data_IF_161809287371
#
_entry.id   IF_161809287371
#
_cell.length_a   1.000
_cell.length_b   1.000
_cell.length_c   1.000
_cell.angle_alpha   90.00
_cell.angle_beta   90.00
_cell.angle_gamma   90.00
#
_symmetry.space_group_name_H-M   'P 1'
#
loop_
_entity.id
_entity.type
_entity.pdbx_description
1 polymer ?
#
# COMPACT_ATOMS: atom_id res chain seq x y z
N UNK A 1 -5.84 -4.52 -6.25
CA UNK A 1 -6.83 -4.90 -5.04
C UNK A 1 -8.24 -4.58 -5.02
N UNK A 2 -8.45 -3.52 -5.84
CA UNK A 2 -10.07 -3.44 -6.23
C UNK A 2 -10.68 -4.89 -7.08
N UNK A 3 -9.72 -5.18 -7.58
CA UNK A 3 -10.48 -6.62 -8.42
C UNK A 3 -10.58 -7.52 -7.46
N UNK A 4 -9.41 -7.91 -6.76
CA UNK A 4 -9.47 -9.35 -5.66
C UNK A 4 -10.59 -8.80 -4.87
N UNK A 5 -10.72 -7.87 -3.76
CA UNK A 5 -11.62 -7.32 -3.37
C UNK A 5 -13.14 -7.12 -4.04
N UNK A 6 -13.58 -7.01 -5.28
CA UNK A 6 -14.87 -7.01 -5.65
C UNK A 6 -15.13 -8.97 -5.72
N UNK A 7 -14.31 -9.34 -6.43
CA UNK A 7 -14.59 -10.76 -6.94
C UNK A 7 -14.85 -11.37 -5.79
N UNK A 8 -14.20 -11.11 -4.24
CA UNK A 8 -14.50 -12.42 -3.20
C UNK A 8 -15.74 -11.57 -2.41
N UNK A 9 -16.07 -9.90 -2.26
CA UNK A 9 -17.42 -9.94 -2.20
C UNK A 9 -18.53 -10.04 -3.00
N UNK A 10 -18.25 -10.28 -4.27
CA UNK A 10 -19.13 -10.48 -5.21
C UNK A 10 -19.64 -12.01 -5.04
N UNK A 11 -18.53 -12.93 -5.10
CA UNK A 11 -19.14 -14.10 -4.43
C UNK A 11 -19.77 -14.65 -3.29
N UNK A 12 -19.70 -13.97 -1.74
CA UNK A 12 -20.57 -13.88 -1.21
C UNK A 12 -22.11 -13.57 -1.52
N UNK A 13 -22.18 -12.00 -2.49
CA UNK A 13 -23.48 -11.88 -2.36
C UNK A 13 -24.25 -13.25 -3.14
N UNK A 14 -23.33 -13.21 -4.43
CA UNK A 14 -23.87 -14.12 -5.23
C UNK A 14 -24.64 -15.61 -4.23
N UNK A 15 -23.57 -16.20 -3.51
CA UNK A 15 -24.20 -16.98 -2.48
C UNK A 15 -25.03 -16.63 -1.54
N UNK A 16 -25.04 -15.47 -1.22
CA UNK A 16 -26.41 -14.74 -0.16
C UNK A 16 -27.42 -14.32 -0.67
N UNK A 17 -27.48 -14.18 -1.54
CA UNK A 17 -28.79 -13.38 -2.59
C UNK A 17 -29.09 -14.08 -3.69
N UNK A 18 -28.67 -15.36 -4.26
CA UNK A 18 -28.63 -15.93 -5.18
C UNK A 18 -28.80 -15.64 -6.78
N UNK A 19 -27.81 -14.53 -6.88
CA UNK A 19 -27.43 -13.85 -7.93
C UNK A 19 -26.28 -14.18 -8.93
N UNK A 20 -25.89 -14.18 -9.79
CA UNK A 20 -24.93 -14.49 -10.74
C UNK A 20 -23.70 -13.85 -10.01
N UNK A 21 -22.89 -14.54 -10.53
CA UNK A 21 -21.43 -13.82 -9.98
C UNK A 21 -21.25 -12.70 -10.53
N UNK A 22 -21.39 -12.74 -11.83
CA UNK A 22 -21.36 -10.92 -12.06
C UNK A 22 -21.98 -9.86 -11.74
N UNK A 23 -23.46 -10.57 -11.49
CA UNK A 23 -24.14 -9.32 -10.89
C UNK A 23 -23.75 -9.41 -8.85
N UNK A 24 -23.43 -10.09 -8.48
CA UNK A 24 -22.56 -9.73 -7.02
C UNK A 24 -21.40 -9.06 -7.05
N UNK A 25 -20.48 -9.02 -8.24
CA UNK A 25 -19.27 -8.41 -8.60
C UNK A 25 -19.88 -6.88 -9.04
N UNK A 26 -20.50 -6.95 -9.77
CA UNK A 26 -21.23 -5.45 -9.80
C UNK A 26 -22.15 -4.66 -8.95
N UNK A 27 -23.06 -5.43 -8.02
CA UNK A 27 -23.52 -4.93 -6.47
C UNK A 27 -22.37 -4.67 -5.37
N UNK A 28 -20.94 -5.63 -5.59
CA UNK A 28 -20.04 -4.96 -4.58
C UNK A 28 -19.64 -3.93 -5.11
N UNK A 29 -19.14 -3.96 -6.66
CA UNK A 29 -18.36 -2.32 -7.22
C UNK A 29 -18.91 -1.56 -7.08
N UNK A 30 -20.37 -1.46 -7.12
CA UNK A 30 -21.80 -0.20 -7.26
C UNK A 30 -21.40 0.31 -5.29
N UNK A 31 -21.16 -0.91 -4.43
CA UNK A 31 -21.40 0.07 -2.87
C UNK A 31 -19.72 0.38 -2.53
N UNK A 32 -18.86 0.12 -3.35
CA UNK A 32 -17.28 0.70 -3.26
C UNK A 32 -17.44 1.90 -3.84
N UNK A 33 -18.15 2.22 -4.77
CA UNK A 33 -18.21 3.49 -5.54
C UNK A 33 -19.15 4.72 -5.65
N UNK A 34 -20.06 4.06 -4.93
CA UNK A 34 -21.00 5.08 -4.24
C UNK A 34 -20.93 5.56 -2.78
N UNK A 35 -20.13 4.90 -2.32
CA UNK A 35 -19.39 5.14 -0.69
C UNK A 35 -19.96 4.59 0.29
N UNK A 36 -21.15 4.22 -0.04
CA UNK A 36 -22.02 3.14 1.17
C UNK A 36 -21.04 2.08 1.96
N UNK A 37 -19.87 1.78 1.12
CA UNK A 37 -19.06 0.31 2.01
C UNK A 37 -18.47 1.18 2.64
N UNK A 38 -17.91 2.40 2.53
CA UNK A 38 -17.44 3.00 3.58
C UNK A 38 -18.07 3.80 4.45
N UNK A 39 -19.12 4.35 4.82
CA UNK A 39 -19.89 4.75 5.71
C UNK A 39 -20.38 3.58 6.56
N UNK A 40 -20.55 2.79 5.92
CA UNK A 40 -21.09 1.10 6.92
C UNK A 40 -19.66 0.63 7.64
N UNK A 41 -18.22 1.11 6.96
CA UNK A 41 -17.16 0.82 7.81
C UNK A 41 -16.88 1.70 9.10
N UNK A 42 -17.42 2.91 9.13
CA UNK A 42 -17.74 3.61 9.98
C UNK A 42 -18.01 3.11 11.10
N UNK A 43 -19.60 2.73 10.45
CA UNK A 43 -20.10 2.43 11.75
C UNK A 43 -19.81 0.86 12.30
N UNK A 44 -19.32 -0.14 11.70
CA UNK A 44 -18.29 -0.82 12.30
C UNK A 44 -17.06 -0.95 13.22
N UNK A 45 -16.62 0.51 12.66
CA UNK A 45 -15.12 1.48 13.30
C UNK A 45 -15.80 1.66 15.03
N UNK A 46 -17.06 2.52 15.15
CA UNK A 46 -17.45 3.20 16.23
C UNK A 46 -17.92 1.60 17.51
N UNK A 47 -18.57 0.82 16.31
CA UNK A 47 -19.32 -0.50 16.95
C UNK A 47 -18.48 -0.94 17.83
N UNK A 48 -17.30 -1.29 17.72
CA UNK A 48 -15.76 -1.83 18.20
C UNK A 48 -15.23 -1.22 19.53
N UNK A 49 -15.63 0.20 19.41
CA UNK A 49 -14.74 1.13 20.33
C UNK A 49 -13.91 2.22 19.66
N UNK A 50 -13.67 2.19 18.16
CA UNK A 50 -12.44 2.83 17.20
C UNK A 50 -13.28 4.40 17.40
N UNK A 51 -12.22 5.11 16.77
CA UNK A 51 -12.39 6.53 16.33
C UNK A 51 -12.94 6.33 14.49
N UNK A 52 -14.51 7.31 14.91
CA UNK A 52 -14.71 6.77 13.48
C UNK A 52 -14.18 7.84 12.54
N UNK A 53 -13.50 8.86 12.76
CA UNK A 53 -13.04 9.88 12.10
C UNK A 53 -12.15 8.85 11.23
N UNK A 54 -11.33 8.27 11.24
CA UNK A 54 -10.46 7.02 10.68
C UNK A 54 -11.12 6.85 9.31
N UNK A 55 -12.41 6.87 8.82
CA UNK A 55 -12.76 6.90 7.79
C UNK A 55 -13.41 8.53 6.70
N UNK A 56 -12.99 9.34 7.72
CA UNK A 56 -12.92 10.77 6.73
C UNK A 56 -11.48 11.33 7.01
N UNK A 57 -10.92 11.33 7.68
CA UNK A 57 -9.36 12.20 8.25
C UNK A 57 -8.69 10.96 8.76
N UNK A 58 -8.13 9.71 8.02
CA UNK A 58 -7.33 9.35 8.71
C UNK A 58 -5.56 9.29 9.41
N UNK A 59 -5.59 10.67 9.03
CA UNK A 59 -4.05 10.84 9.48
C UNK A 59 -4.00 12.16 10.87
N UNK A 60 -5.64 11.90 11.58
CA UNK A 60 -5.70 12.99 12.53
C UNK A 60 -5.57 11.50 13.43
N UNK A 61 -6.08 10.53 13.33
CA UNK A 61 -6.59 8.78 14.05
C UNK A 61 -5.25 8.25 13.78
N UNK A 62 -4.19 7.88 13.17
CA UNK A 62 -3.35 6.70 12.73
C UNK A 62 -2.19 7.25 13.07
N UNK A 63 -1.36 6.76 14.31
CA UNK A 63 -0.14 7.24 14.83
C UNK A 63 0.79 7.06 12.62
N UNK A 64 1.80 7.92 12.85
CA UNK A 64 2.43 7.55 11.62
C UNK A 64 3.75 7.76 12.29
N UNK A 65 5.24 7.26 12.08
CA UNK A 65 6.41 7.80 12.35
C UNK A 65 6.74 8.48 11.91
N UNK A 66 7.92 9.85 12.38
CA UNK A 66 8.23 10.66 11.73
C UNK A 66 9.47 10.54 10.73
N UNK A 67 10.02 10.14 10.77
CA UNK A 67 11.35 9.45 10.23
C UNK A 67 10.91 8.77 8.82
N UNK A 68 11.31 9.30 8.39
CA UNK A 68 11.16 8.74 6.48
C UNK A 68 12.61 8.65 5.98
N UNK A 69 11.97 7.23 5.56
CA UNK A 69 13.58 6.93 4.38
C UNK A 69 13.46 6.53 3.19
N UNK A 70 14.40 5.85 1.81
CA UNK A 70 13.82 5.55 0.72
C UNK A 70 14.35 4.47 -0.04
N UNK A 71 13.73 3.40 -0.45
CA UNK A 71 14.55 2.55 -1.82
C UNK A 71 14.51 3.45 -2.56
N UNK A 72 15.95 3.39 -3.08
CA UNK A 72 15.75 3.72 -4.63
C UNK A 72 16.65 2.75 -5.72
N UNK A 73 16.44 3.11 -6.97
CA UNK A 73 16.39 2.57 -7.76
C UNK A 73 18.22 2.43 -8.17
N UNK A 74 18.71 1.46 -8.41
CA UNK A 74 20.01 0.96 -8.81
C UNK A 74 20.56 1.64 -10.31
N UNK A 75 19.48 1.33 -10.85
CA UNK A 75 20.03 1.56 -12.03
C UNK A 75 18.42 1.75 -12.45
N UNK A 76 18.88 2.26 -14.16
CA UNK A 76 17.21 2.70 -15.16
C UNK A 76 16.97 1.08 -15.38
N UNK A 77 15.79 0.97 -15.56
CA UNK A 77 14.78 -0.02 -16.40
C UNK A 77 13.77 -0.33 -15.99
N UNK A 78 13.08 -1.61 -16.57
CA UNK A 78 11.88 -2.11 -15.80
C UNK A 78 11.66 -2.77 -14.64
N UNK A 79 11.07 -2.43 -13.89
CA UNK A 79 10.92 -3.21 -12.40
C UNK A 79 9.83 -4.30 -12.90
N UNK A 80 10.88 -5.65 -12.88
CA UNK A 80 9.97 -6.36 -13.57
C UNK A 80 9.37 -7.39 -11.98
N UNK A 81 9.80 -6.87 -10.85
CA UNK A 81 9.57 -8.29 -9.75
C UNK A 81 9.58 -6.98 -8.24
N UNK A 82 9.19 -7.53 -7.54
CA UNK A 82 9.11 -6.87 -6.22
C UNK A 82 8.60 -8.35 -4.91
N UNK A 83 10.14 -8.62 -4.50
CA UNK A 83 9.99 -9.67 -3.57
C UNK A 83 8.95 -9.25 -2.15
N UNK A 84 7.84 -9.50 -2.03
CA UNK A 84 7.44 -9.55 -1.08
C UNK A 84 7.68 -10.07 0.50
N UNK A 85 7.98 -10.90 0.41
CA UNK A 85 8.91 -12.04 1.65
C UNK A 85 10.06 -10.83 2.36
N UNK A 86 10.94 -10.33 1.08
CA UNK A 86 11.70 -9.74 1.78
C UNK A 86 11.32 -7.86 2.41
N UNK A 87 10.36 -7.33 1.46
CA UNK A 87 9.59 -6.11 2.32
C UNK A 87 8.96 -7.07 3.63
N UNK A 88 8.09 -7.81 3.63
CA UNK A 88 7.60 -8.30 4.86
C UNK A 88 8.34 -8.19 6.21
N UNK A 89 9.64 -9.14 5.63
CA UNK A 89 10.97 -9.10 6.57
C UNK A 89 11.60 -7.99 7.15
N UNK A 90 11.20 -6.68 6.40
CA UNK A 90 12.00 -5.44 6.43
C UNK A 90 11.03 -4.82 7.38
N UNK A 91 9.59 -4.84 7.44
CA UNK A 91 8.49 -4.37 8.12
C UNK A 91 8.60 -4.79 9.41
N UNK A 92 8.79 -6.66 9.43
CA UNK A 92 8.93 -6.94 10.67
C UNK A 92 10.19 -6.60 12.07
N UNK A 93 11.06 -6.64 10.81
CA UNK A 93 12.67 -5.84 12.14
C UNK A 93 12.27 -4.47 11.63
N UNK A 94 11.30 -3.43 11.05
CA UNK A 94 11.22 -2.16 11.74
C UNK A 94 10.69 -2.05 12.74
N UNK A 95 9.69 -2.81 13.40
CA UNK A 95 8.83 -2.84 14.30
C UNK A 95 6.98 -3.36 13.92
N UNK A 96 7.01 -3.53 12.79
CA UNK A 96 5.88 -3.46 12.24
C UNK A 96 5.40 -4.95 11.88
N UNK A 97 6.11 -5.87 12.87
CA UNK A 97 5.91 -6.49 13.03
C UNK A 97 6.73 -7.91 14.09
N UNK A 98 5.87 -8.72 14.54
CA UNK A 98 6.42 -9.53 16.38
C UNK A 98 7.90 -10.52 15.27
N UNK A 99 9.05 -10.84 16.41
CA UNK A 99 9.83 -11.05 16.26
C UNK A 99 9.51 -12.70 17.34
N UNK A 100 8.72 -12.84 17.98
CA UNK A 100 8.58 -13.42 18.81
C UNK A 100 7.12 -13.17 19.94
N UNK A 101 6.33 -14.52 20.01
CA UNK A 101 4.88 -14.35 20.59
C UNK A 101 4.68 -13.30 21.59
N UNK A 102 3.79 -12.58 21.55
CA UNK A 102 3.69 -11.59 22.62
C UNK A 102 4.46 -10.19 22.26
N UNK A 103 5.17 -10.19 21.61
CA UNK A 103 5.93 -8.42 21.10
C UNK A 103 4.77 -7.42 21.06
N UNK A 104 4.91 -6.87 21.41
CA UNK A 104 4.06 -5.12 21.19
C UNK A 104 4.70 -5.08 19.60
N UNK A 105 3.71 -4.39 18.84
CA UNK A 105 4.24 -4.19 17.30
C UNK A 105 3.90 -2.54 17.93
N UNK A 106 4.90 -2.29 17.03
CA UNK A 106 4.64 -0.25 16.65
C UNK A 106 3.75 -0.33 15.45
N UNK A 107 2.51 0.17 15.72
CA UNK A 107 1.77 0.47 14.68
C UNK A 107 2.05 1.42 13.97
N UNK A 108 2.72 2.58 14.03
CA UNK A 108 3.22 3.76 13.48
C UNK A 108 4.25 3.41 12.17
N UNK A 109 4.59 2.46 12.40
CA UNK A 109 5.96 1.96 11.13
C UNK A 109 5.54 1.36 9.97
N UNK A 110 5.85 1.45 9.06
CA UNK A 110 5.64 1.19 7.62
C UNK A 110 6.20 0.96 6.58
N UNK A 111 6.17 0.29 5.11
CA UNK A 111 6.55 0.58 4.14
C UNK A 111 5.33 0.81 3.17
N UNK A 112 5.50 2.17 2.37
CA UNK A 112 4.50 2.62 0.99
C UNK A 112 5.62 1.98 0.10
N UNK A 113 4.84 1.28 -1.35
CA UNK A 113 4.91 1.31 -2.18
C UNK A 113 4.84 2.06 -2.98
N UNK A 114 6.08 2.93 -3.94
CA UNK A 114 5.95 4.15 -4.58
C UNK A 114 5.38 3.69 -6.12
N UNK A 115 6.14 2.86 -6.92
CA UNK A 115 6.03 1.96 -7.40
C UNK A 115 5.35 0.85 -8.31
N UNK A 116 4.45 -0.11 -8.97
CA UNK A 116 4.11 -1.28 -9.29
C UNK A 116 5.22 -1.98 -10.36
N UNK A 117 5.02 -3.32 -9.98
CA UNK A 117 5.65 -3.81 -10.79
C UNK A 117 5.31 -3.61 -12.70
N UNK A 118 6.11 -3.98 -13.50
CA UNK A 118 5.86 -3.26 -14.57
C UNK A 118 6.12 -1.39 -15.15
N UNK A 119 6.52 -1.17 -13.97
CA UNK A 119 6.70 0.07 -14.54
C UNK A 119 8.26 0.47 -14.81
N UNK A 120 8.66 1.30 -15.55
CA UNK A 120 9.87 2.22 -16.10
C UNK A 120 10.74 2.52 -14.82
N UNK A 121 11.55 2.87 -14.33
CA UNK A 121 12.41 3.55 -13.45
C UNK A 121 13.50 4.33 -14.07
N UNK A 122 14.05 5.12 -13.72
CA UNK A 122 15.02 5.81 -13.46
C UNK A 122 16.04 5.29 -12.50
N UNK A 123 17.79 5.58 -12.58
CA UNK A 123 18.58 5.34 -11.39
C UNK A 123 18.21 6.33 -10.30
N UNK A 124 18.33 5.89 -8.93
CA UNK A 124 17.34 7.20 -8.22
C UNK A 124 16.42 7.17 -7.90
N UNK A 125 15.18 7.11 -8.61
CA UNK A 125 13.94 6.84 -8.60
C UNK A 125 13.67 6.35 -6.95
N UNK A 126 12.65 6.88 -6.32
CA UNK A 126 12.19 6.48 -4.92
C UNK A 126 11.19 4.94 -5.28
N UNK A 127 11.40 4.04 -5.11
CA UNK A 127 11.06 2.56 -4.93
C UNK A 127 9.43 2.15 -3.69
N UNK A 128 10.34 2.92 -2.82
CA UNK A 128 9.41 2.34 -1.51
C UNK A 128 10.55 3.81 -0.47
N UNK A 129 8.83 4.21 0.23
CA UNK A 129 9.14 4.87 1.39
C UNK A 129 8.94 4.23 2.40
N UNK A 130 10.03 3.86 3.86
CA UNK A 130 9.94 3.51 4.89
C UNK A 130 9.43 4.51 6.07
N UNK A 131 8.32 4.39 6.64
CA UNK A 131 8.35 4.81 7.90
C UNK A 131 9.38 4.56 9.19
N UNK A 132 9.69 5.07 10.02
CA UNK A 132 10.21 4.43 10.97
C UNK A 132 10.34 5.43 12.63
N UNK A 133 10.21 4.65 13.81
CA UNK A 133 9.99 5.53 14.74
C UNK A 133 11.77 5.03 15.38
N UNK A 134 12.50 4.30 14.98
CA UNK A 134 13.66 4.12 15.70
C UNK A 134 14.57 3.61 14.41
N UNK A 135 15.63 4.93 14.72
CA UNK A 135 16.94 4.78 13.38
C UNK A 135 17.82 3.33 13.20
N UNK A 136 17.97 2.81 14.85
CA UNK A 136 18.78 1.35 14.78
C UNK A 136 17.90 0.47 13.88
N UNK A 137 16.25 0.08 14.33
CA UNK A 137 15.73 -0.38 13.57
C UNK A 137 15.08 -0.24 12.20
N UNK A 138 15.50 1.16 11.77
CA UNK A 138 15.30 1.46 10.31
C UNK A 138 16.65 0.67 9.24
N UNK A 139 18.14 0.90 10.05
CA UNK A 139 18.99 0.52 9.94
C UNK A 139 19.36 -1.15 9.58
N UNK A 140 19.01 -1.62 10.93
CA UNK A 140 18.87 -3.34 10.82
C UNK A 140 17.40 -3.66 9.53
N UNK A 141 16.39 -3.04 9.06
CA UNK A 141 15.55 -3.29 8.04
C UNK A 141 15.96 -2.89 6.79
N UNK A 142 16.81 -2.27 6.12
CA UNK A 142 17.23 -1.63 5.08
C UNK A 142 18.13 -2.67 4.00
N UNK A 143 18.46 -3.86 4.77
CA UNK A 143 19.36 -4.77 3.64
C UNK A 143 17.86 -5.34 2.93
N UNK A 144 17.06 -5.66 3.36
CA UNK A 144 16.03 -6.44 3.42
C UNK A 144 14.58 -5.39 2.36
N UNK A 145 14.92 -4.56 2.61
CA UNK A 145 14.23 -3.66 1.53
C UNK A 145 14.87 -3.21 0.17
N UNK A 146 16.30 -3.09 0.30
CA UNK A 146 16.86 -3.17 -0.82
C UNK A 146 17.38 -4.15 -2.06
N UNK A 147 16.84 -5.56 -1.53
CA UNK A 147 16.73 -6.81 -2.10
C UNK A 147 15.68 -7.09 -2.68
N UNK A 148 14.45 -6.45 -1.89
CA UNK A 148 13.44 -6.82 -2.48
C UNK A 148 12.76 -6.29 -4.36
N UNK A 149 13.93 -5.35 -4.87
CA UNK A 149 13.86 -4.92 -6.09
C UNK A 149 14.57 -5.52 -7.29
N UNK A 150 13.67 -5.81 -8.13
CA UNK A 150 14.61 -6.09 -9.21
C UNK A 150 14.24 -5.66 -10.55
N UNK A 151 15.25 -4.46 -10.70
CA UNK A 151 14.99 -4.17 -12.02
C UNK A 151 16.19 -4.89 -13.33
N UNK A 152 15.38 -4.57 -14.47
CA UNK A 152 15.66 -5.52 -15.11
C UNK A 152 16.34 -4.38 -16.47
N UNK A 153 17.60 -4.36 -16.81
CA UNK A 153 18.12 -3.56 -17.65
C UNK A 153 17.16 -3.23 -19.31
N UNK A 154 16.40 -2.10 -19.60
CA UNK A 154 15.40 -2.05 -20.63
C UNK A 154 16.76 -1.28 -21.67
N UNK A 155 17.26 -1.66 -23.05
CA UNK A 155 17.83 -0.92 -23.65
C UNK A 155 16.45 0.03 -24.28
N UNK A 156 16.51 1.21 -23.63
CA UNK A 156 15.61 1.85 -24.49
C UNK A 156 16.23 2.72 -25.12
N UNK A 157 15.82 2.56 -26.61
CA UNK A 157 16.02 3.06 -28.12
C UNK A 157 15.62 4.06 -28.34
N UNK A 158 14.89 5.18 -27.63
CA UNK A 158 13.98 6.53 -27.89
C UNK A 158 14.00 7.43 -26.97
N UNK A 159 13.91 8.93 -27.18
CA UNK A 159 14.09 9.94 -26.31
C UNK A 159 13.15 10.33 -25.60
N UNK A 160 12.94 10.35 -24.80
CA UNK A 160 11.53 10.50 -23.56
C UNK A 160 10.65 11.41 -24.88
N UNK A 161 9.49 11.58 -24.84
CA UNK A 161 8.50 12.53 -25.04
C UNK A 161 7.60 12.79 -23.82
N UNK A 162 7.86 13.75 -23.32
CA UNK A 162 7.06 14.14 -21.90
C UNK A 162 5.87 14.09 -22.21
N UNK A 163 5.52 13.39 -21.63
CA UNK A 163 4.10 12.60 -21.01
C UNK A 163 4.31 13.76 -19.51
N UNK A 164 3.20 14.79 -19.45
CA UNK A 164 3.15 15.86 -18.54
C UNK A 164 2.85 14.38 -17.08
N UNK A 165 3.50 14.27 -16.25
CA UNK A 165 3.53 13.83 -14.88
C UNK A 165 2.32 14.47 -14.47
N UNK A 166 0.78 13.64 -14.74
CA UNK A 166 -0.49 14.44 -14.19
C UNK A 166 -0.27 14.11 -12.48
N UNK A 167 0.55 14.99 -11.92
CA UNK A 167 0.22 15.12 -10.55
C UNK A 167 -1.56 15.09 -10.22
N UNK A 168 -1.54 13.66 -9.95
CA UNK A 168 -2.90 13.12 -9.50
C UNK A 168 -2.72 13.61 -8.26
N UNK A 169 -2.04 14.10 -7.18
CA UNK A 169 -1.98 14.71 -5.87
C UNK A 169 -3.32 14.81 -5.10
N UNK A 170 -3.96 14.00 -5.11
CA UNK A 170 -5.22 13.76 -4.30
C UNK A 170 -4.73 13.35 -2.67
N UNK A 171 -3.94 14.72 -2.97
CA UNK A 171 -4.34 15.42 -1.36
C UNK A 171 -5.97 15.88 -1.18
N UNK A 172 -6.65 14.62 -0.59
CA UNK A 172 -8.03 15.22 -0.19
C UNK A 172 -8.05 16.44 1.10
N UNK A 173 -7.99 17.39 0.81
CA UNK A 173 -8.28 18.69 1.45
C UNK A 173 -9.69 17.99 2.28
N UNK A 174 -9.58 17.34 3.22
CA UNK A 174 -10.78 17.21 4.41
C UNK A 174 -10.13 18.60 5.26
N UNK A 175 -11.84 19.53 4.81
CA UNK A 175 -12.02 20.38 6.13
C UNK A 175 -13.44 19.83 6.35
#
# INVERSE_FOLDING_TARGET
MREVAVSLSGAMVSLGKGVSFEDGCALAAEKLDDGSALAKMKVLVEAQGGDGRVCEDPETVLSIAPEKAFVKAKSGGRLARIDARAVGEGVKRLGGGRMTLGEPIDLSVGALMLVKTGADVSAGDALLEIRSSCQDKLKASLPFFEKAFFVEKTTLDSPRKGEEMKRSFVLGTIR
#
